data_IF_123096945857
#
_entry.id   IF_123096945857
#
_cell.length_a   1.000
_cell.length_b   1.000
_cell.length_c   1.000
_cell.angle_alpha   90.00
_cell.angle_beta   90.00
_cell.angle_gamma   90.00
#
_symmetry.space_group_name_H-M   'P 1'
#
loop_
_entity.id
_entity.type
_entity.pdbx_description
1 polymer ?
#
# COMPACT_ATOMS: atom_id res chain seq x y z
N UNK A 1 -1.91 -10.15 4.88
CA UNK A 1 -1.48 -9.31 6.01
C UNK A 1 -2.39 -8.24 6.48
N UNK A 2 -2.34 -8.30 7.88
CA UNK A 2 -3.67 -7.29 8.79
C UNK A 2 -3.78 -6.01 8.71
N UNK A 3 -4.70 -5.44 8.34
CA UNK A 3 -4.80 -3.73 8.09
C UNK A 3 -4.44 -2.95 9.05
N UNK A 4 -4.38 -3.50 10.21
CA UNK A 4 -3.30 -2.40 10.86
C UNK A 4 -2.16 -2.24 11.14
N UNK A 5 -1.26 -3.22 10.28
CA UNK A 5 0.34 -3.55 9.92
C UNK A 5 0.24 -2.43 8.67
N UNK A 6 -0.71 -2.35 7.98
CA UNK A 6 -0.47 -1.34 6.64
C UNK A 6 -0.92 -0.13 7.47
N UNK A 7 -1.75 0.08 7.83
CA UNK A 7 -2.28 1.70 8.70
C UNK A 7 -0.75 2.25 8.91
N UNK A 8 0.36 0.88 9.90
CA UNK A 8 1.17 2.03 10.63
C UNK A 8 2.21 2.22 9.41
N UNK A 9 2.61 1.55 8.21
CA UNK A 9 3.19 2.16 7.33
C UNK A 9 2.40 3.69 7.33
N UNK A 10 1.33 3.64 6.75
CA UNK A 10 0.75 5.07 6.19
C UNK A 10 0.93 5.75 7.14
N UNK A 11 0.48 5.77 8.59
CA UNK A 11 0.41 7.13 9.87
C UNK A 11 2.08 7.31 10.05
N UNK A 12 3.27 6.60 9.67
CA UNK A 12 4.23 6.71 10.15
C UNK A 12 4.63 8.43 9.67
N UNK A 13 5.94 8.80 10.26
CA UNK A 13 5.99 10.25 9.98
C UNK A 13 7.47 10.53 10.49
N UNK A 14 8.31 11.23 9.45
CA UNK A 14 7.49 11.10 7.95
C UNK A 14 7.66 9.84 7.29
N UNK A 15 6.47 10.06 6.48
CA UNK A 15 6.16 9.52 5.48
C UNK A 15 7.21 9.19 4.58
N UNK A 16 6.99 7.48 3.89
CA UNK A 16 7.65 6.97 3.13
C UNK A 16 7.48 5.92 2.28
N UNK A 17 7.58 6.18 0.94
CA UNK A 17 7.00 5.56 0.01
C UNK A 17 6.90 4.30 -0.05
N UNK A 18 6.24 3.29 -0.12
CA UNK A 18 6.01 2.23 -0.38
C UNK A 18 5.28 1.20 -1.38
N UNK A 19 5.78 0.04 -1.22
CA UNK A 19 5.38 -0.57 -2.38
C UNK A 19 4.42 -1.87 -1.65
N UNK A 20 2.95 -2.31 -2.26
CA UNK A 20 2.40 -3.36 -1.81
C UNK A 20 2.51 -4.19 -2.64
N UNK A 21 2.84 -5.65 -2.15
CA UNK A 21 3.11 -6.41 -2.97
C UNK A 21 1.72 -7.17 -3.08
N UNK A 22 1.41 -7.96 -3.98
CA UNK A 22 0.08 -8.74 -3.57
C UNK A 22 0.66 -10.20 -4.08
N UNK A 23 -0.51 -11.53 -3.76
CA UNK A 23 0.06 -12.80 -3.47
C UNK A 23 0.15 -13.43 -5.42
N UNK A 24 -0.53 -12.41 -6.04
CA UNK A 24 -0.82 -12.99 -7.33
C UNK A 24 0.72 -12.56 -8.40
N UNK A 25 1.19 -11.73 -7.27
CA UNK A 25 2.71 -11.29 -7.86
C UNK A 25 2.61 -9.66 -8.52
N UNK A 26 1.63 -8.84 -8.25
CA UNK A 26 1.51 -7.89 -8.68
C UNK A 26 1.87 -7.12 -7.46
N UNK A 27 2.34 -5.57 -7.94
CA UNK A 27 2.75 -4.87 -7.01
C UNK A 27 2.50 -3.38 -7.44
N UNK A 28 1.98 -2.85 -6.16
CA UNK A 28 1.44 -1.29 -6.42
C UNK A 28 2.12 -0.32 -5.61
N UNK A 29 3.01 0.85 -6.26
CA UNK A 29 3.27 2.12 -5.56
C UNK A 29 2.58 3.04 -4.71
N UNK A 30 2.92 3.37 -3.32
CA UNK A 30 2.29 4.49 -2.79
C UNK A 30 3.17 5.27 -2.43
N UNK A 31 3.06 6.26 -3.38
CA UNK A 31 4.01 7.46 -3.16
C UNK A 31 3.48 8.44 -1.95
N UNK A 32 2.80 8.87 -1.67
CA UNK A 32 2.14 9.48 -0.65
C UNK A 32 0.79 9.31 0.10
N UNK A 33 0.78 9.78 1.09
CA UNK A 33 -0.50 9.33 2.21
C UNK A 33 -1.25 8.83 1.83
N UNK A 34 -1.85 10.22 0.53
CA UNK A 34 -3.27 10.39 0.25
C UNK A 34 -3.78 9.43 -0.23
N UNK A 35 -2.84 8.39 -1.36
CA UNK A 35 -2.70 7.54 -2.41
C UNK A 35 -3.08 6.30 -1.72
N UNK A 36 -3.84 6.23 -0.86
CA UNK A 36 -4.35 4.95 -0.46
C UNK A 36 -5.54 5.29 0.99
N UNK A 37 -6.35 4.78 0.57
CA UNK A 37 -7.12 4.45 1.44
C UNK A 37 -7.47 3.12 2.06
N UNK A 38 -7.99 3.10 3.76
CA UNK A 38 -7.78 1.14 4.60
C UNK A 38 -9.05 1.68 5.28
N UNK A 39 -9.86 0.41 4.36
CA UNK A 39 -11.17 -0.16 5.83
C UNK A 39 -10.69 -1.33 6.70
N UNK A 40 -11.65 -1.48 7.23
CA UNK A 40 -11.51 -2.76 8.20
C UNK A 40 -11.77 -3.75 7.22
N UNK A 41 -11.43 -3.55 5.70
CA UNK A 41 -12.13 -4.96 4.94
C UNK A 41 -11.28 -4.89 3.74
N UNK A 42 -10.95 -3.53 3.72
CA UNK A 42 -10.56 -3.57 1.75
C UNK A 42 -8.84 -2.08 1.91
N UNK A 43 -8.32 -2.19 0.94
CA UNK A 43 -7.29 -1.55 0.88
C UNK A 43 -7.66 -0.75 -0.68
N UNK A 44 -8.01 0.78 -0.81
CA UNK A 44 -7.98 0.71 -2.12
C UNK A 44 -6.99 2.06 -2.42
N UNK A 45 -6.21 1.73 -4.09
CA UNK A 45 -5.06 3.01 -4.41
C UNK A 45 -5.63 2.95 -5.64
N UNK A 46 -4.50 3.67 -6.88
CA UNK A 46 -4.79 3.86 -7.99
C UNK A 46 -3.35 3.59 -8.37
N UNK A 47 -3.64 3.33 -9.47
CA UNK A 47 -2.42 2.81 -10.30
C UNK A 47 -2.30 4.06 -11.36
N UNK A 48 -1.39 3.74 -12.29
CA UNK A 48 -0.54 4.56 -12.59
C UNK A 48 -1.71 5.02 -14.06
N UNK A 49 -2.54 4.34 -14.50
CA UNK A 49 -3.57 5.01 -15.09
C UNK A 49 -4.90 5.58 -14.73
N UNK A 50 -4.99 6.03 -13.02
CA UNK A 50 -5.48 6.78 -12.46
C UNK A 50 -6.73 5.79 -11.90
N UNK A 51 -6.54 4.25 -12.17
CA UNK A 51 -8.16 3.30 -12.45
C UNK A 51 -7.54 3.08 -10.60
N UNK A 52 -9.07 2.96 -10.05
CA UNK A 52 -9.30 2.57 -8.49
C UNK A 52 -8.93 0.82 -8.59
N UNK A 53 -8.23 0.34 -7.24
CA UNK A 53 -7.73 -0.94 -7.37
C UNK A 53 -8.04 -0.96 -5.76
N UNK A 54 -8.96 -1.97 -5.68
CA UNK A 54 -9.33 -2.81 -4.18
C UNK A 54 -8.49 -4.09 -4.40
N UNK A 55 -8.00 -4.09 -2.67
CA UNK A 55 -7.32 -5.23 -2.66
C UNK A 55 -7.40 -5.43 -1.09
N UNK A 56 -7.60 -7.22 -1.14
CA UNK A 56 -8.11 -7.82 0.07
C UNK A 56 -6.68 -7.35 1.28
N UNK A 57 -7.41 -7.45 2.21
CA UNK A 57 -5.59 -7.06 3.02
C UNK A 57 -5.55 -8.17 3.05
N UNK A 58 -5.92 -9.86 3.16
CA UNK A 58 -5.40 -11.26 3.47
C UNK A 58 -4.33 -11.46 2.15
N UNK A 59 -4.42 -10.86 0.93
CA UNK A 59 -3.76 -11.18 -0.16
C UNK A 59 -2.74 -10.20 -0.48
N UNK A 60 -2.18 -9.28 0.38
CA UNK A 60 -0.84 -8.13 0.57
C UNK A 60 -0.15 -9.25 1.66
N UNK A 61 0.88 -9.75 0.35
CA UNK A 61 1.75 -10.87 0.93
C UNK A 61 3.39 -9.68 1.96
N UNK A 62 3.49 -8.77 1.05
CA UNK A 62 4.42 -8.23 1.69
C UNK A 62 4.04 -6.18 1.83
N UNK A 63 4.85 -5.64 2.11
CA UNK A 63 4.73 -4.08 1.97
C UNK A 63 6.53 -4.00 2.04
N UNK A 64 7.19 -3.30 1.14
CA UNK A 64 8.43 -2.88 0.49
C UNK A 64 8.58 -1.40 0.68
N UNK A 65 9.71 -0.65 2.18
CA UNK A 65 9.77 0.39 2.10
C UNK A 65 10.49 0.70 0.67
N UNK A 66 9.99 1.25 -0.05
CA UNK A 66 11.19 2.06 -1.16
C UNK A 66 12.29 3.01 -0.46
N UNK A 67 13.74 2.80 -1.00
CA UNK A 67 14.54 3.36 -0.63
C UNK A 67 14.79 4.66 -1.53
N UNK A 68 14.41 5.83 -1.42
CA UNK A 68 15.09 6.50 -2.11
C UNK A 68 16.23 7.39 -1.89
N UNK A 69 17.31 6.50 -1.05
CA UNK A 69 18.51 6.70 -0.64
C UNK A 69 18.88 6.81 -2.10
N UNK A 70 19.60 8.08 -2.77
CA UNK A 70 20.44 8.08 -3.91
C UNK A 70 21.94 8.07 -3.19
#
# INVERSE_FOLDING_TARGET
MHVDEIRKVVRARPFKAFEIRVENGEKYLIPHPENIFITNQVVVTVDEQGQSILIAPEAVSKICLVDEHT
#
